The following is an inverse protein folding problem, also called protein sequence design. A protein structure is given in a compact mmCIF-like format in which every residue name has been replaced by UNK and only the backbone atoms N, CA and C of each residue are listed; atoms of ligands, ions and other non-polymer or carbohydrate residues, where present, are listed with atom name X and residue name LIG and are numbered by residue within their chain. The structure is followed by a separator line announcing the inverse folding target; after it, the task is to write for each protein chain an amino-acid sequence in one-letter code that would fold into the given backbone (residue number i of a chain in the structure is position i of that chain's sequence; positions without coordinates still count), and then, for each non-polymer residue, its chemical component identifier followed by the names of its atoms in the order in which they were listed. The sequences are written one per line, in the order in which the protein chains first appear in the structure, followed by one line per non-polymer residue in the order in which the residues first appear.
data_IF_383380803259
#
_entry.id   IF_383380803259
#
_cell.length_a   1.000
_cell.length_b   1.000
_cell.length_c   1.000
_cell.angle_alpha   90.00
_cell.angle_beta   90.00
_cell.angle_gamma   90.00
#
_symmetry.space_group_name_H-M   'P 1'
#
loop_
_entity.id
_entity.type
_entity.pdbx_description
1 polymer ?
#
# COMPACT_ATOMS: atom_id res chain seq x y z
N UNK A 1 -3.94 -9.42 1.44
CA UNK A 1 -3.00 -7.87 0.91
C UNK A 1 -4.05 -6.62 1.77
N UNK A 2 -3.58 -5.46 2.92
CA UNK A 2 -4.41 -4.99 3.10
C UNK A 2 -4.84 -4.00 2.12
N UNK A 3 -4.13 -3.65 1.05
CA UNK A 3 -4.50 -2.68 -0.04
C UNK A 3 -6.42 -3.16 -0.59
N UNK A 4 -5.79 -4.52 -0.95
CA UNK A 4 -7.34 -4.87 -1.39
C UNK A 4 -8.55 -4.78 -0.76
N UNK A 5 -8.68 -4.99 0.74
CA UNK A 5 -9.75 -4.93 1.95
C UNK A 5 -9.74 -3.46 1.95
N UNK A 6 -9.38 -2.63 1.78
CA UNK A 6 -9.48 -0.98 1.83
C UNK A 6 -10.27 -0.95 0.79
N UNK A 7 -11.73 0.30 1.73
CA UNK A 7 -12.95 1.26 0.43
C UNK A 7 -11.60 1.97 -0.56
N UNK A 8 -12.86 1.55 -1.76
CA UNK A 8 -12.58 1.96 -3.38
C UNK A 8 -11.69 3.83 -2.96
N UNK A 9 -12.77 4.29 -2.37
CA UNK A 9 -12.66 5.56 -2.08
C UNK A 9 -11.71 6.10 -0.64
N UNK A 10 -11.28 5.88 -0.18
CA UNK A 10 -10.21 5.90 0.83
C UNK A 10 -8.41 6.36 -0.02
N UNK A 11 -8.23 7.12 -0.31
CA UNK A 11 -7.16 7.85 -0.51
C UNK A 11 -5.40 7.34 0.34
N UNK A 12 -4.84 6.49 0.00
CA UNK A 12 -3.45 6.28 0.61
C UNK A 12 -2.06 7.67 0.32
N UNK A 13 -2.36 8.41 1.55
CA UNK A 13 -1.48 9.79 1.23
C UNK A 13 -0.08 9.66 1.38
N UNK A 14 0.33 9.01 2.26
CA UNK A 14 1.78 8.13 2.03
C UNK A 14 2.27 6.81 2.43
N UNK A 15 3.12 6.00 2.01
CA UNK A 15 3.58 4.64 1.99
C UNK A 15 4.67 4.63 2.49
N UNK A 16 5.98 5.84 2.78
CA UNK A 16 7.15 6.08 2.60
C UNK A 16 7.16 7.20 3.58
N UNK A 17 8.15 7.23 4.41
CA UNK A 17 8.70 8.55 4.84
C UNK A 17 9.83 9.05 4.59
N UNK A 18 9.64 10.74 5.01
CA UNK A 18 11.06 11.31 4.93
C UNK A 18 12.29 11.21 5.60
N UNK A 19 12.66 10.07 6.67
CA UNK A 19 13.15 9.43 8.10
C UNK A 19 14.82 9.82 7.00
N UNK A 20 15.65 10.69 7.91
CA UNK A 20 16.95 10.36 8.08
C UNK A 20 17.70 8.22 7.71
N UNK A 21 18.18 8.53 6.13
CA UNK A 21 18.10 7.06 6.13
C UNK A 21 19.00 6.22 6.84
N UNK A 22 20.07 6.88 7.24
CA UNK A 22 21.10 6.61 7.95
C UNK A 22 20.71 6.24 9.31
N UNK A 23 19.93 6.79 10.49
CA UNK A 23 19.19 6.61 11.34
C UNK A 23 18.08 5.73 11.35
N UNK A 24 17.42 5.62 9.97
CA UNK A 24 16.21 4.33 10.10
C UNK A 24 16.73 2.79 10.31
N UNK A 25 16.23 2.74 11.37
CA UNK A 25 16.47 1.37 11.89
C UNK A 25 15.52 0.11 11.23
N UNK A 26 14.26 0.60 10.82
CA UNK A 26 13.50 0.19 10.20
C UNK A 26 12.34 0.60 9.88
N UNK A 27 11.39 -0.21 8.94
CA UNK A 27 11.35 -0.68 8.36
C UNK A 27 12.07 -0.59 7.01
N UNK A 28 13.06 -1.18 6.50
CA UNK A 28 14.49 -1.02 5.76
C UNK A 28 13.74 -0.97 4.64
N UNK A 29 12.76 -1.56 3.78
CA UNK A 29 11.99 -1.40 2.88
C UNK A 29 11.59 0.08 2.72
N UNK A 30 11.31 0.76 3.47
CA UNK A 30 10.66 1.88 3.49
C UNK A 30 12.09 2.84 2.76
N UNK A 31 13.05 2.63 3.05
CA UNK A 31 14.49 3.31 2.34
C UNK A 31 14.45 4.19 0.63
N UNK A 32 13.79 2.76 -0.38
CA UNK A 32 13.57 2.72 -1.61
C UNK A 32 12.35 3.31 -1.90
N UNK A 33 11.81 4.51 -1.97
CA UNK A 33 9.96 4.94 -2.40
C UNK A 33 9.29 4.19 -3.69
N UNK A 34 10.16 4.59 -4.48
CA UNK A 34 10.40 4.11 -6.09
C UNK A 34 10.31 2.45 -5.90
N UNK A 35 10.89 1.85 -5.53
CA UNK A 35 10.96 0.43 -5.76
C UNK A 35 9.87 -0.29 -4.52
N UNK A 36 9.75 0.20 -3.78
CA UNK A 36 8.79 -0.49 -2.37
C UNK A 36 6.91 -0.18 -3.51
N UNK A 37 6.81 1.25 -4.05
CA UNK A 37 5.85 1.33 -4.64
C UNK A 37 5.47 0.58 -6.12
N UNK A 38 6.34 0.50 -6.74
CA UNK A 38 6.52 -0.60 -7.33
C UNK A 38 5.95 -2.31 -7.63
N UNK A 39 6.88 -2.54 -6.45
CA UNK A 39 7.00 -3.63 -6.28
C UNK A 39 4.99 -3.71 -5.78
N UNK A 40 4.47 -3.57 -5.36
CA UNK A 40 3.28 -3.03 -4.83
C UNK A 40 1.94 -3.67 -6.16
N UNK A 41 2.54 -2.32 -6.66
CA UNK A 41 1.74 -2.43 -8.02
C UNK A 41 1.91 -3.43 -8.79
N UNK A 42 3.23 -4.55 -8.87
CA UNK A 42 3.57 -5.55 -9.68
C UNK A 42 2.78 -6.66 -8.93
N UNK A 43 2.57 -6.92 -7.44
CA UNK A 43 2.10 -7.93 -6.74
C UNK A 43 0.96 -7.84 -7.26
N UNK A 44 0.27 -6.62 -7.23
CA UNK A 44 -1.22 -6.18 -7.42
C UNK A 44 -1.67 -7.18 -8.84
N UNK A 45 -1.01 -6.76 -9.97
CA UNK A 45 -1.02 -7.06 -11.24
C UNK A 45 -1.07 -8.74 -11.39
N UNK A 46 0.21 -9.29 -10.87
CA UNK A 46 0.28 -10.74 -10.56
C UNK A 46 -0.83 -11.40 -10.38
N UNK A 47 -1.45 -10.61 -9.28
CA UNK A 47 -2.58 -11.55 -8.35
C UNK A 47 -3.62 -10.73 -9.00
N UNK A 48 -3.73 -10.14 -10.55
CA UNK A 48 -5.09 -9.12 -11.23
C UNK A 48 -6.09 -8.93 -9.83
N UNK A 49 -5.56 -8.35 -8.74
CA UNK A 49 -6.09 -7.24 -7.62
C UNK A 49 -5.94 -5.93 -7.68
N UNK A 50 -6.98 -5.18 -7.09
CA UNK A 50 -6.59 -4.14 -7.49
C UNK A 50 -6.89 -3.57 -5.41
N UNK A 51 -7.23 -2.53 -5.41
CA UNK A 51 -7.93 -1.56 -4.23
C UNK A 51 -9.08 -1.93 -3.71
N UNK A 52 -9.80 -2.57 -2.28
CA UNK A 52 -11.03 -2.51 -2.67
C UNK A 52 -11.41 -3.30 -3.17
N UNK A 53 -11.32 -4.61 -3.94
CA UNK A 53 -11.22 -5.76 -4.86
C UNK A 53 -12.26 -6.91 -4.20
N UNK A 54 -11.77 -6.49 -2.91
CA UNK A 54 -12.27 -7.78 -1.34
C UNK A 54 -13.27 -6.83 -0.15
N UNK A 55 -13.48 -5.64 -0.78
CA UNK A 55 -13.88 -4.66 0.20
C UNK A 55 -15.50 -5.00 0.13
N UNK A 56 -16.36 -5.32 1.31
CA UNK A 56 -17.71 -5.75 1.43
C UNK A 56 -18.45 -4.46 2.03
N UNK A 57 -19.21 -3.64 1.79
CA UNK A 57 -19.87 -2.46 2.17
C UNK A 57 -20.71 -3.62 3.39
N UNK A 58 -20.74 -3.23 4.63
CA UNK A 58 -21.06 -3.96 5.54
C UNK A 58 -22.38 -2.17 6.22
N UNK A 59 -22.07 -1.60 5.58
CA UNK A 59 -22.78 0.11 5.92
C UNK A 59 -23.94 0.52 5.33
N UNK A 60 -23.97 -0.27 4.08
CA UNK A 60 -25.55 0.65 3.29
C UNK A 60 -26.68 -0.03 4.12
N UNK A 61 -27.25 0.19 5.88
CA UNK A 61 -28.35 0.63 5.69
C UNK A 61 -29.38 1.55 4.87
#
# INVERSE_FOLDING_TARGET
MAIENLDKDIIIHRLTGDGDKEKLVAPLWSKNKIKTIGEISKILKQRNSYQGINYKNKGAL
#
